data_IF_114303667613
#
_entry.id   IF_114303667613
#
_cell.length_a   1.000
_cell.length_b   1.000
_cell.length_c   1.000
_cell.angle_alpha   90.00
_cell.angle_beta   90.00
_cell.angle_gamma   90.00
#
_symmetry.space_group_name_H-M   'P 1'
#
loop_
_entity.id
_entity.type
_entity.pdbx_description
1 polymer ?
#
# COMPACT_ATOMS: atom_id res chain seq x y z
N UNK A 1 52.36 -33.83 -37.72
CA UNK A 1 51.96 -32.93 -37.29
C UNK A 1 50.36 -33.14 -37.04
N UNK A 2 50.01 -33.58 -35.66
CA UNK A 2 48.89 -33.78 -34.85
C UNK A 2 48.55 -32.08 -34.49
N UNK A 3 47.47 -31.56 -35.41
CA UNK A 3 46.19 -30.23 -35.02
C UNK A 3 45.24 -30.29 -35.69
N UNK A 4 44.58 -31.32 -35.92
CA UNK A 4 43.57 -31.22 -36.76
C UNK A 4 42.30 -31.67 -36.19
N UNK A 5 42.32 -31.70 -34.81
CA UNK A 5 41.47 -32.87 -33.92
C UNK A 5 40.59 -31.70 -32.66
N UNK A 6 41.01 -30.69 -32.64
CA UNK A 6 40.33 -30.03 -31.49
C UNK A 6 39.42 -29.03 -31.88
N UNK A 7 38.60 -28.91 -33.67
CA UNK A 7 37.24 -28.54 -33.56
C UNK A 7 36.04 -29.23 -33.39
N UNK A 8 35.62 -28.70 -32.02
CA UNK A 8 34.38 -29.48 -31.58
C UNK A 8 33.19 -28.97 -32.32
N UNK A 9 32.41 -30.03 -32.95
CA UNK A 9 31.30 -29.49 -33.82
C UNK A 9 30.79 -28.27 -32.82
N UNK A 10 30.16 -27.11 -33.81
CA UNK A 10 29.52 -26.15 -33.38
C UNK A 10 28.34 -26.58 -32.82
N UNK A 11 28.06 -26.64 -31.58
CA UNK A 11 27.04 -27.11 -30.90
C UNK A 11 25.87 -26.12 -31.41
N UNK A 12 24.62 -26.71 -32.12
CA UNK A 12 23.11 -26.25 -33.05
C UNK A 12 22.75 -24.69 -32.18
N UNK A 13 22.97 -23.96 -32.06
CA UNK A 13 21.89 -22.53 -32.11
C UNK A 13 20.58 -22.88 -32.13
N UNK A 14 20.15 -23.30 -31.26
CA UNK A 14 19.11 -23.39 -30.68
C UNK A 14 18.16 -22.02 -30.43
N UNK A 15 16.80 -21.86 -30.40
CA UNK A 15 15.84 -20.95 -29.76
C UNK A 15 16.05 -20.71 -28.11
N UNK A 16 16.23 -21.96 -27.89
CA UNK A 16 16.40 -22.18 -26.29
C UNK A 16 17.75 -21.77 -26.02
N UNK A 17 18.73 -21.59 -26.50
CA UNK A 17 20.16 -21.28 -25.98
C UNK A 17 20.27 -20.01 -26.50
N UNK A 18 19.81 -19.44 -28.13
CA UNK A 18 19.89 -17.84 -28.35
C UNK A 18 19.39 -17.02 -27.18
N UNK A 19 17.77 -17.72 -26.74
CA UNK A 19 17.58 -16.85 -25.99
C UNK A 19 18.17 -16.74 -24.26
N UNK A 20 18.74 -18.15 -24.10
CA UNK A 20 19.70 -17.94 -23.19
C UNK A 20 20.49 -16.69 -23.25
N UNK A 21 20.82 -16.66 -24.36
CA UNK A 21 21.97 -16.09 -24.34
C UNK A 21 21.84 -14.20 -24.43
N UNK A 22 20.90 -14.42 -25.07
CA UNK A 22 20.38 -12.74 -25.23
C UNK A 22 19.67 -12.32 -23.82
N UNK A 23 19.20 -13.18 -22.82
CA UNK A 23 18.82 -13.07 -21.56
C UNK A 23 19.71 -12.64 -20.33
N UNK A 24 21.35 -13.33 -20.85
CA UNK A 24 21.67 -13.61 -19.69
C UNK A 24 22.58 -12.16 -18.84
N UNK A 25 22.80 -11.34 -19.48
CA UNK A 25 22.87 -9.82 -18.71
C UNK A 25 22.20 -9.32 -18.16
N UNK A 26 20.48 -9.80 -18.34
CA UNK A 26 18.84 -9.27 -18.01
C UNK A 26 18.99 -10.45 -16.53
N UNK A 27 19.85 -12.11 -16.87
CA UNK A 27 18.81 -12.14 -15.53
C UNK A 27 20.16 -12.14 -14.40
N UNK A 28 21.13 -11.72 -14.86
CA UNK A 28 22.56 -11.48 -13.97
C UNK A 28 21.86 -10.39 -13.20
N UNK A 29 21.34 -9.12 -13.97
CA UNK A 29 21.14 -7.94 -13.16
C UNK A 29 20.05 -8.20 -12.63
N UNK A 30 18.89 -9.15 -12.32
CA UNK A 30 17.72 -9.89 -11.66
C UNK A 30 18.41 -10.34 -10.22
N UNK A 31 19.12 -11.55 -10.78
CA UNK A 31 19.89 -11.52 -9.74
C UNK A 31 20.73 -10.75 -8.60
N UNK A 32 21.28 -9.81 -9.00
CA UNK A 32 21.72 -8.70 -8.32
C UNK A 32 21.13 -8.29 -7.28
N UNK A 33 19.70 -7.13 -7.82
CA UNK A 33 18.79 -6.40 -7.46
C UNK A 33 17.96 -7.72 -6.67
N UNK A 34 17.73 -8.73 -6.74
CA UNK A 34 17.42 -9.91 -5.63
C UNK A 34 18.38 -9.93 -4.31
N UNK A 35 19.47 -9.69 -4.71
CA UNK A 35 20.73 -10.29 -3.77
C UNK A 35 20.75 -8.45 -2.76
N UNK A 36 20.82 -7.63 -3.70
CA UNK A 36 20.69 -6.55 -2.21
C UNK A 36 19.20 -6.07 -1.62
N UNK A 37 18.34 -6.48 -1.98
CA UNK A 37 16.93 -6.64 -1.75
C UNK A 37 17.22 -7.53 -0.59
N UNK A 38 17.63 -8.69 -0.26
CA UNK A 38 17.86 -9.63 0.63
C UNK A 38 18.66 -9.22 1.79
N UNK A 39 19.96 -8.45 0.82
CA UNK A 39 20.98 -8.10 2.19
C UNK A 39 19.89 -6.98 3.15
N UNK A 40 19.81 -6.03 2.26
CA UNK A 40 19.39 -4.65 2.91
C UNK A 40 18.01 -5.35 3.92
N UNK A 41 17.23 -6.34 3.60
CA UNK A 41 15.69 -6.83 4.43
C UNK A 41 16.77 -7.22 6.02
N UNK A 42 17.71 -8.27 5.34
CA UNK A 42 18.93 -9.15 6.58
C UNK A 42 19.11 -7.81 7.82
N UNK A 43 19.61 -6.99 7.04
CA UNK A 43 20.73 -5.42 7.77
C UNK A 43 19.46 -4.84 8.85
N UNK A 44 18.42 -4.58 8.01
CA UNK A 44 17.26 -3.77 8.45
C UNK A 44 16.94 -4.35 9.35
N UNK A 45 16.81 -5.98 9.86
CA UNK A 45 16.19 -6.47 10.88
C UNK A 45 17.78 -6.74 11.89
N UNK A 46 18.69 -5.89 11.82
CA UNK A 46 19.70 -6.19 12.57
C UNK A 46 20.95 -7.57 12.48
N UNK A 47 20.77 -7.83 11.45
CA UNK A 47 21.43 -9.07 10.98
C UNK A 47 22.77 -8.74 9.96
N UNK A 48 23.83 -9.23 10.29
CA UNK A 48 24.98 -9.05 9.38
C UNK A 48 24.90 -10.18 8.76
N UNK A 49 24.49 -10.70 7.28
CA UNK A 49 24.27 -11.86 7.07
C UNK A 49 25.46 -12.28 5.84
N UNK A 50 25.89 -13.38 5.71
CA UNK A 50 27.54 -13.70 5.45
C UNK A 50 27.26 -14.07 3.64
N UNK A 51 27.94 -14.49 3.01
CA UNK A 51 27.50 -14.09 1.18
C UNK A 51 26.72 -15.22 0.92
N UNK A 52 27.31 -15.86 1.93
CA UNK A 52 26.41 -17.80 1.63
C UNK A 52 25.03 -17.96 2.21
N UNK A 53 24.38 -16.82 3.21
CA UNK A 53 23.02 -16.81 3.58
C UNK A 53 22.61 -16.12 2.78
N UNK A 54 23.00 -15.07 2.60
CA UNK A 54 22.26 -14.15 1.00
C UNK A 54 22.03 -14.64 -0.42
N UNK A 55 23.08 -15.49 -0.34
CA UNK A 55 22.93 -16.40 -1.57
C UNK A 55 21.79 -17.31 -1.40
N UNK A 56 21.82 -18.41 -0.46
CA UNK A 56 21.04 -18.64 -0.39
C UNK A 56 19.40 -18.71 -0.05
N UNK A 57 19.46 -17.49 0.86
CA UNK A 57 17.76 -16.70 0.68
C UNK A 57 17.25 -15.74 -0.52
N UNK A 58 18.42 -15.73 -1.63
CA UNK A 58 17.99 -15.33 -2.81
C UNK A 58 18.08 -16.57 -3.80
N UNK A 59 18.16 -17.85 -3.52
CA UNK A 59 17.61 -18.80 -4.08
C UNK A 59 16.12 -19.22 -3.95
N UNK A 60 16.02 -18.81 -2.64
CA UNK A 60 14.85 -18.74 -2.23
C UNK A 60 13.48 -18.17 -2.20
N UNK A 61 14.29 -16.80 -2.47
CA UNK A 61 12.98 -16.15 -3.12
C UNK A 61 12.79 -16.49 -4.70
N UNK A 62 13.56 -16.49 -5.19
CA UNK A 62 13.19 -17.15 -6.99
C UNK A 62 12.22 -18.01 -6.79
N UNK A 63 12.39 -19.31 -5.87
CA UNK A 63 11.29 -20.39 -5.53
C UNK A 63 10.18 -19.48 -4.88
N UNK A 64 10.09 -18.34 -4.02
CA UNK A 64 8.89 -18.20 -3.37
C UNK A 64 8.49 -17.77 -4.80
N UNK A 65 8.80 -16.42 -5.47
CA UNK A 65 8.19 -15.67 -6.82
C UNK A 65 7.76 -16.35 -7.72
N UNK A 66 8.02 -17.78 -7.91
CA UNK A 66 7.22 -18.61 -8.99
C UNK A 66 5.98 -19.05 -8.30
N UNK A 67 6.14 -19.49 -7.15
CA UNK A 67 4.82 -20.23 -5.96
C UNK A 67 3.69 -18.61 -6.21
N UNK A 68 4.47 -17.71 -5.32
CA UNK A 68 3.47 -16.65 -5.75
C UNK A 68 2.49 -16.36 -6.86
N UNK A 69 3.45 -16.39 -8.21
CA UNK A 69 2.91 -16.26 -9.55
C UNK A 69 1.58 -17.18 -9.88
N UNK A 70 1.85 -18.39 -9.33
CA UNK A 70 0.86 -19.32 -9.53
C UNK A 70 -0.33 -19.14 -9.09
N UNK A 71 -0.34 -18.24 -7.59
CA UNK A 71 -2.12 -18.12 -6.88
C UNK A 71 -2.50 -17.39 -7.69
N UNK A 72 -4.34 -18.23 -8.29
CA UNK A 72 -5.33 -17.36 -8.45
C UNK A 72 -5.84 -15.59 -7.78
N UNK A 73 -4.87 -15.07 -8.06
CA UNK A 73 -5.24 -13.63 -7.10
C UNK A 73 -4.23 -12.46 -7.96
N UNK A 74 -5.36 -11.46 -7.83
CA UNK A 74 -4.75 -10.16 -8.17
C UNK A 74 -3.36 -9.60 -8.59
N UNK A 75 -3.09 -9.74 -9.81
CA UNK A 75 -1.63 -8.91 -9.68
C UNK A 75 -1.24 -7.80 -9.53
N UNK A 76 -1.95 -7.27 -8.94
CA UNK A 76 -1.59 -5.58 -8.53
C UNK A 76 -0.96 -6.24 -7.22
N UNK A 77 -1.44 -6.81 -6.45
CA UNK A 77 -0.75 -7.62 -5.50
C UNK A 77 0.54 -7.83 -5.43
N UNK A 78 0.22 -8.72 -6.03
CA UNK A 78 2.03 -9.38 -6.43
C UNK A 78 3.12 -8.41 -6.95
N UNK A 79 2.32 -7.49 -7.62
CA UNK A 79 3.63 -6.80 -8.81
C UNK A 79 4.15 -5.37 -7.67
N UNK A 80 3.61 -5.45 -6.76
CA UNK A 80 4.34 -4.72 -5.36
C UNK A 80 5.53 -5.30 -5.09
N UNK A 81 5.42 -6.68 -4.58
CA UNK A 81 6.69 -7.14 -4.08
C UNK A 81 7.51 -7.56 -4.64
N UNK A 82 7.17 -7.77 -6.56
CA UNK A 82 8.05 -8.16 -7.05
C UNK A 82 8.47 -6.95 -7.40
N UNK A 83 8.15 -5.72 -7.65
CA UNK A 83 9.18 -4.65 -7.91
C UNK A 83 9.79 -4.48 -6.45
N UNK A 84 9.72 -4.65 -5.42
CA UNK A 84 10.46 -4.44 -4.33
C UNK A 84 11.61 -5.21 -4.66
N UNK A 85 11.51 -6.24 -4.85
CA UNK A 85 12.87 -7.19 -5.21
C UNK A 85 13.74 -6.57 -6.29
N UNK A 86 13.22 -6.20 -6.86
CA UNK A 86 13.92 -5.34 -8.29
C UNK A 86 14.16 -3.85 -8.10
N UNK A 87 14.02 -3.58 -7.21
CA UNK A 87 14.26 -2.37 -6.47
C UNK A 87 13.15 -1.30 -7.54
N UNK A 88 12.20 -1.33 -7.73
CA UNK A 88 11.50 -0.50 -8.88
C UNK A 88 9.99 0.02 -8.79
N UNK A 89 9.73 -0.18 -7.02
CA UNK A 89 8.78 0.64 -6.38
C UNK A 89 8.87 2.28 -6.82
N UNK A 90 8.31 2.65 -7.56
CA UNK A 90 7.91 4.44 -7.75
C UNK A 90 8.09 4.72 -6.45
N UNK A 91 8.96 5.94 -6.28
CA UNK A 91 8.60 6.80 -5.04
C UNK A 91 9.08 6.35 -4.06
N UNK A 92 9.41 4.86 -3.63
CA UNK A 92 10.53 4.34 -2.67
C UNK A 92 11.50 4.05 -2.96
N UNK A 93 12.30 4.68 -3.56
CA UNK A 93 13.80 3.86 -3.39
C UNK A 93 14.07 3.89 -4.96
N UNK A 94 12.79 3.54 -5.75
CA UNK A 94 13.17 2.72 -6.91
C UNK A 94 13.64 3.14 -8.12
N UNK A 95 14.88 2.52 -8.66
CA UNK A 95 15.97 2.76 -9.47
C UNK A 95 17.10 3.00 -8.87
N UNK A 96 17.52 4.02 -7.52
CA UNK A 96 17.93 4.49 -6.96
C UNK A 96 17.47 5.48 -6.62
N UNK A 97 16.41 6.04 -7.05
CA UNK A 97 15.99 7.63 -7.23
C UNK A 97 15.09 7.97 -5.77
N UNK A 98 16.08 8.79 -5.05
CA UNK A 98 14.87 9.09 -3.89
C UNK A 98 14.44 10.71 -4.63
N UNK A 99 13.41 10.91 -3.28
CA UNK A 99 12.46 11.84 -3.62
C UNK A 99 13.31 12.99 -2.81
N UNK A 100 13.20 14.05 -3.67
CA UNK A 100 13.70 15.33 -3.24
C UNK A 100 12.93 16.14 -2.06
N UNK A 101 11.49 15.89 -1.45
CA UNK A 101 11.13 16.15 -0.65
C UNK A 101 10.71 15.21 0.21
N UNK A 102 10.88 15.87 1.63
CA UNK A 102 10.58 15.16 3.09
C UNK A 102 9.39 14.44 2.87
N UNK A 103 8.91 12.94 3.24
CA UNK A 103 7.85 12.12 3.37
C UNK A 103 6.79 13.20 4.40
N UNK A 104 5.17 13.02 3.70
CA UNK A 104 4.43 13.81 4.48
C UNK A 104 3.95 13.40 6.04
N UNK A 105 4.30 12.33 6.68
CA UNK A 105 5.07 11.75 7.73
C UNK A 105 6.19 12.38 8.76
N UNK A 106 6.83 13.18 7.94
CA UNK A 106 7.80 14.16 8.54
C UNK A 106 9.15 13.62 8.60
N UNK A 107 9.01 12.59 8.01
CA UNK A 107 10.70 11.88 7.61
C UNK A 107 11.29 12.30 6.63
N UNK A 108 12.86 12.31 6.46
CA UNK A 108 13.79 13.01 5.24
C UNK A 108 14.99 12.01 5.52
N UNK A 109 15.54 12.07 4.45
CA UNK A 109 16.67 10.86 4.38
C UNK A 109 17.61 11.76 4.86
N UNK A 110 18.87 11.23 5.64
CA UNK A 110 19.99 11.87 6.31
C UNK A 110 20.39 12.78 5.19
N UNK A 111 21.19 13.63 5.12
CA UNK A 111 21.92 14.54 4.45
C UNK A 111 23.27 14.23 3.65
N UNK A 112 23.67 13.39 4.36
CA UNK A 112 25.34 13.16 4.34
C UNK A 112 25.29 11.75 3.06
N UNK A 113 24.06 10.93 2.90
CA UNK A 113 23.79 10.21 2.13
C UNK A 113 24.30 9.99 0.86
N UNK A 114 24.73 9.40 0.13
CA UNK A 114 24.55 9.49 -1.53
C UNK A 114 23.35 8.77 -1.99
N UNK A 115 23.08 9.36 -3.29
CA UNK A 115 21.90 9.34 -3.80
C UNK A 115 21.28 7.53 -3.74
N UNK A 116 22.08 6.65 -3.66
CA UNK A 116 21.69 5.43 -3.88
C UNK A 116 21.40 5.06 -2.03
N UNK A 117 22.41 5.24 -1.33
CA UNK A 117 22.06 5.11 0.03
C UNK A 117 20.73 5.74 0.50
N UNK A 118 20.27 6.62 0.04
CA UNK A 118 18.90 7.96 0.63
C UNK A 118 17.80 7.25 -0.37
N UNK A 119 17.85 6.51 -1.47
CA UNK A 119 16.83 5.62 -2.26
C UNK A 119 16.52 4.38 -1.11
N UNK A 120 17.43 3.65 -0.35
CA UNK A 120 17.75 2.74 0.25
C UNK A 120 16.80 3.00 1.62
N UNK A 121 17.59 4.00 1.91
CA UNK A 121 16.54 4.67 3.52
C UNK A 121 15.24 4.89 3.07
N UNK A 122 14.95 5.29 1.96
CA UNK A 122 13.88 5.44 1.39
C UNK A 122 12.65 4.60 1.50
N UNK A 123 13.38 3.29 0.70
CA UNK A 123 12.49 2.40 1.10
C UNK A 123 12.08 1.66 2.22
N UNK A 124 13.07 1.39 2.90
CA UNK A 124 13.29 1.13 4.46
C UNK A 124 11.76 1.85 5.17
N UNK A 125 12.07 3.34 5.16
CA UNK A 125 10.98 4.04 5.74
C UNK A 125 9.71 3.68 5.02
N UNK A 126 9.71 3.66 3.56
CA UNK A 126 8.57 3.37 3.20
C UNK A 126 7.27 2.06 3.32
N UNK A 127 8.34 0.74 3.43
CA UNK A 127 8.11 -0.44 4.04
C UNK A 127 8.35 -1.11 4.87
N UNK A 128 8.89 -0.01 6.61
CA UNK A 128 9.01 -0.74 7.47
C UNK A 128 8.56 0.38 8.56
N UNK A 129 9.38 1.77 8.40
CA UNK A 129 9.59 2.68 9.25
C UNK A 129 8.23 4.18 9.16
N UNK A 130 7.66 3.92 7.98
CA UNK A 130 6.82 5.01 7.92
C UNK A 130 5.40 4.51 8.70
N UNK A 131 4.58 5.66 9.28
CA UNK A 131 3.35 5.58 10.16
C UNK A 131 2.28 4.58 9.54
N UNK A 132 2.42 4.51 7.96
CA UNK A 132 1.50 3.57 7.80
C UNK A 132 1.86 1.66 7.47
N UNK A 133 3.38 1.91 7.75
CA UNK A 133 3.97 0.37 7.38
C UNK A 133 3.93 0.17 9.33
N UNK A 134 4.23 0.79 10.05
CA UNK A 134 3.98 0.44 11.35
C UNK A 134 2.44 0.15 11.87
N UNK A 135 1.53 0.86 11.42
CA UNK A 135 0.22 0.44 11.70
C UNK A 135 -0.02 -0.83 10.65
N UNK A 136 0.27 -1.37 9.78
CA UNK A 136 0.10 -2.33 9.06
C UNK A 136 1.02 -3.61 9.79
N UNK A 137 2.58 -3.35 10.24
CA UNK A 137 2.81 -4.43 11.06
C UNK A 137 2.56 -4.92 12.37
N UNK A 138 2.25 -3.67 13.67
CA UNK A 138 1.43 -3.93 14.95
C UNK A 138 0.27 -4.78 14.40
N UNK A 139 -0.45 -4.39 13.26
CA UNK A 139 -1.92 -4.93 13.24
C UNK A 139 -1.55 -7.10 12.77
N UNK A 140 -0.33 -6.96 11.92
CA UNK A 140 0.42 -8.35 11.66
C UNK A 140 0.77 -9.23 12.55
N UNK A 141 1.69 -8.19 14.48
CA UNK A 141 2.16 -9.08 14.91
C UNK A 141 1.39 -9.35 16.04
N UNK A 142 0.08 -8.58 16.24
CA UNK A 142 -0.59 -9.07 17.20
C UNK A 142 -1.67 -10.15 16.72
N UNK A 143 -1.90 -10.44 15.65
CA UNK A 143 -2.40 -12.37 15.00
C UNK A 143 -1.11 -13.04 14.59
N UNK A 144 0.36 -12.84 15.45
CA UNK A 144 0.98 -13.81 15.53
C UNK A 144 1.16 -14.58 16.67
N UNK A 145 1.87 -15.59 16.85
CA UNK A 145 1.76 -16.22 18.12
C UNK A 145 2.47 -15.97 18.67
N UNK A 146 2.81 -15.96 20.03
CA UNK A 146 3.12 -15.17 21.16
C UNK A 146 5.08 -15.76 21.33
N UNK A 147 5.39 -14.63 21.18
CA UNK A 147 7.61 -14.96 21.16
C UNK A 147 7.21 -14.79 20.11
N UNK A 148 6.81 -14.77 18.82
CA UNK A 148 6.76 -14.44 17.46
C UNK A 148 7.49 -12.80 16.93
N UNK A 149 8.79 -12.34 16.77
CA UNK A 149 9.24 -11.73 15.86
C UNK A 149 8.86 -11.08 14.62
N UNK A 150 8.21 -9.81 14.39
CA UNK A 150 8.17 -9.65 13.09
C UNK A 150 9.33 -9.09 12.26
N UNK A 151 10.15 -9.47 11.55
CA UNK A 151 11.01 -8.73 10.74
C UNK A 151 11.21 -8.47 9.68
N UNK A 152 12.08 -7.45 8.57
CA UNK A 152 11.89 -6.58 7.53
C UNK A 152 11.52 -8.48 6.77
N UNK A 153 12.74 -8.98 6.27
CA UNK A 153 12.47 -10.08 5.56
C UNK A 153 11.82 -11.13 5.50
N UNK A 154 11.00 -11.03 6.83
CA UNK A 154 9.29 -11.61 6.82
C UNK A 154 8.56 -11.22 6.03
N UNK A 155 8.46 -9.59 5.26
CA UNK A 155 7.57 -9.33 4.64
C UNK A 155 8.09 -8.95 3.15
N UNK A 156 9.59 -8.52 3.62
CA UNK A 156 10.21 -8.03 2.38
C UNK A 156 10.41 -9.69 0.93
N UNK A 157 10.96 -10.79 2.08
CA UNK A 157 11.06 -11.70 1.43
C UNK A 157 10.29 -12.65 1.04
N UNK A 158 8.52 -12.49 1.87
CA UNK A 158 7.93 -13.43 1.98
C UNK A 158 8.38 -14.78 3.10
N UNK A 159 9.77 -14.18 3.75
CA UNK A 159 9.74 -15.58 4.88
C UNK A 159 8.96 -15.81 5.83
N UNK A 160 8.03 -16.93 6.32
CA UNK A 160 7.05 -17.19 7.31
C UNK A 160 8.28 -16.56 8.60
N UNK A 161 7.49 -15.84 9.61
CA UNK A 161 8.18 -15.19 10.95
C UNK A 161 7.84 -16.77 11.61
N UNK A 162 7.50 -17.65 11.68
CA UNK A 162 7.89 -18.81 12.38
C UNK A 162 7.02 -20.11 11.78
N UNK A 163 7.35 -21.31 12.59
CA UNK A 163 7.08 -22.54 11.07
C UNK A 163 5.13 -22.58 11.73
N UNK A 164 4.41 -22.20 12.05
CA UNK A 164 3.17 -22.25 12.41
C UNK A 164 2.77 -21.55 11.38
N UNK A 165 2.92 -20.66 10.40
CA UNK A 165 2.44 -20.06 9.25
C UNK A 165 2.81 -20.40 8.22
N UNK A 166 2.02 -21.25 7.48
CA UNK A 166 1.64 -21.82 6.12
C UNK A 166 2.71 -20.82 4.94
N UNK A 167 3.79 -20.83 4.50
CA UNK A 167 4.33 -20.49 3.52
C UNK A 167 3.94 -19.59 2.32
N UNK A 168 2.41 -20.23 1.76
CA UNK A 168 1.40 -19.60 1.05
C UNK A 168 0.78 -18.28 1.27
N UNK A 169 0.21 -19.01 2.83
CA UNK A 169 -1.12 -18.26 3.60
C UNK A 169 -0.26 -16.73 3.80
N UNK A 170 1.15 -16.64 4.35
CA UNK A 170 1.90 -16.27 4.19
C UNK A 170 2.54 -15.24 3.52
N UNK A 171 2.50 -15.83 1.38
CA UNK A 171 2.69 -15.28 0.85
C UNK A 171 1.24 -14.35 1.02
N UNK A 172 0.34 -14.63 0.59
CA UNK A 172 -0.71 -13.45 0.83
C UNK A 172 -1.07 -12.35 1.28
N UNK A 173 -0.50 -12.48 2.94
CA UNK A 173 -0.18 -11.53 3.57
C UNK A 173 0.66 -10.78 3.61
N UNK A 174 2.14 -11.17 3.26
CA UNK A 174 2.65 -10.25 3.14
C UNK A 174 2.80 -9.71 1.60
N UNK A 175 2.22 -10.24 0.71
CA UNK A 175 1.85 -9.20 -0.59
C UNK A 175 0.47 -8.37 -0.57
N UNK A 176 0.28 -8.50 0.29
CA UNK A 176 -1.14 -7.56 1.08
C UNK A 176 -1.01 -6.22 1.47
N UNK A 177 0.11 -6.27 2.71
CA UNK A 177 0.61 -5.66 3.51
C UNK A 177 1.47 -4.69 2.47
N UNK A 178 2.78 -5.39 1.45
CA UNK A 178 3.55 -4.34 0.74
C UNK A 178 2.42 -3.45 -0.43
N UNK A 179 1.65 -4.28 -0.61
CA UNK A 179 0.52 -3.40 -1.57
C UNK A 179 -0.22 -2.15 -1.11
N UNK A 180 -0.59 -3.00 0.41
CA UNK A 180 -1.07 -1.54 1.15
C UNK A 180 -0.09 -0.48 1.78
N UNK A 181 0.75 -0.90 1.95
CA UNK A 181 1.80 0.49 2.14
C UNK A 181 1.83 1.40 1.13
N UNK A 182 1.90 0.78 -0.04
CA UNK A 182 2.66 1.05 -1.30
C UNK A 182 1.08 2.38 -1.52
N UNK A 183 0.09 1.75 -1.21
CA UNK A 183 -1.34 3.02 -1.62
C UNK A 183 -1.58 3.69 -0.50
N UNK A 184 -1.18 3.30 0.80
CA UNK A 184 -1.15 4.25 1.73
C UNK A 184 -0.21 5.14 1.42
N UNK A 185 1.04 5.09 1.09
CA UNK A 185 2.13 6.19 0.89
C UNK A 185 1.42 7.05 -0.24
N UNK A 186 0.82 6.36 -1.83
CA UNK A 186 0.29 7.20 -2.70
C UNK A 186 -1.10 8.10 -1.99
N UNK A 187 -1.63 7.68 -1.22
CA UNK A 187 -2.52 8.63 -0.73
C UNK A 187 -2.49 9.40 0.18
N UNK A 188 -1.23 9.38 1.33
CA UNK A 188 -0.34 10.55 1.94
C UNK A 188 0.11 11.27 0.92
N UNK A 189 0.55 11.21 -0.14
CA UNK A 189 1.35 12.20 -0.81
C UNK A 189 0.07 12.90 -1.96
N UNK A 190 -1.23 11.93 -1.92
CA UNK A 190 -2.70 13.06 -2.22
C UNK A 190 -2.71 13.95 -1.56
N UNK A 191 -3.19 13.65 -0.09
CA UNK A 191 -3.70 14.42 0.60
C UNK A 191 -2.89 15.71 1.38
N UNK A 192 -1.44 15.37 0.93
CA UNK A 192 -0.12 16.56 1.37
C UNK A 192 -0.33 17.67 0.43
N UNK A 193 -0.73 16.99 -1.03
CA UNK A 193 -0.26 17.84 -2.16
C UNK A 193 -2.06 18.46 -2.80
N UNK A 194 -3.11 17.95 -1.85
CA UNK A 194 -4.49 18.26 -1.45
C UNK A 194 -4.78 19.79 -0.99
N UNK A 195 -4.01 19.74 0.47
CA UNK A 195 -3.35 20.33 1.09
C UNK A 195 -2.75 21.56 0.98
N UNK A 196 -1.62 21.56 0.58
CA UNK A 196 -0.60 22.92 0.15
C UNK A 196 -1.36 23.66 -1.40
N UNK A 197 -1.83 22.67 -2.07
CA UNK A 197 -3.07 23.60 -2.98
C UNK A 197 -3.92 24.27 -2.37
N UNK A 198 -4.54 23.84 -1.24
CA UNK A 198 -6.01 24.52 -0.31
C UNK A 198 -5.35 25.93 0.64
N UNK A 199 -4.15 25.90 0.71
CA UNK A 199 -3.19 26.96 1.22
C UNK A 199 -2.60 27.89 0.45
N UNK A 200 -2.61 27.38 -0.44
CA UNK A 200 -1.87 28.46 -1.83
C UNK A 200 -3.14 29.04 -2.20
N UNK A 201 -4.21 28.53 -2.67
CA UNK A 201 -5.41 29.28 -2.60
C UNK A 201 -6.18 30.22 -1.51
N UNK A 202 -5.83 30.04 -0.23
CA UNK A 202 -6.77 30.30 0.83
C UNK A 202 -5.62 31.94 0.88
N UNK A 203 -4.25 31.37 0.63
CA UNK A 203 -3.11 32.67 0.52
C UNK A 203 -3.75 33.37 -0.95
N UNK A 204 -4.11 33.14 -1.87
CA UNK A 204 -4.04 33.60 -3.17
C UNK A 204 -5.71 34.38 -3.33
N UNK A 205 -6.72 34.73 -2.03
CA UNK A 205 -7.63 35.64 -1.77
C UNK A 205 -7.71 37.00 -1.49
N UNK A 206 -6.97 37.26 -2.92
CA UNK A 206 -7.56 39.28 -2.62
C UNK A 206 -9.03 39.49 -2.52
N UNK A 207 -9.00 40.51 -1.91
CA UNK A 207 -10.53 41.51 -1.57
C UNK A 207 -10.97 41.89 -2.66
N UNK A 208 -11.52 40.85 -3.66
CA UNK A 208 -12.42 41.35 -4.94
C UNK A 208 -13.51 40.93 -5.00
N UNK A 209 -14.84 40.92 -4.34
CA UNK A 209 -16.17 40.70 -4.36
C UNK A 209 -17.06 41.51 -3.35
N UNK A 210 -17.23 42.64 -3.58
CA UNK A 210 -18.02 43.52 -3.49
C UNK A 210 -18.17 44.61 -4.63
N UNK A 211 -18.82 44.04 -5.83
CA UNK A 211 -19.54 44.55 -6.57
C UNK A 211 -20.44 44.36 -7.23
N UNK A 212 -22.19 44.13 -6.98
CA UNK A 212 -22.77 44.79 -7.68
C UNK A 212 -23.24 43.75 -8.66
N UNK A 213 -24.94 43.58 -8.60
CA UNK A 213 -25.82 43.28 -8.92
C UNK A 213 -26.90 43.41 -8.89
N UNK A 214 -27.13 44.75 -9.22
CA UNK A 214 -28.83 45.69 -9.44
C UNK A 214 -29.17 46.19 -10.65
N UNK A 215 -30.48 46.02 -11.12
CA UNK A 215 -31.07 46.52 -12.12
C UNK A 215 -30.94 45.69 -13.45
N UNK A 216 -31.72 45.83 -14.50
CA UNK A 216 -32.96 46.10 -14.92
C UNK A 216 -33.96 45.51 -15.43
N UNK A 217 -34.98 44.64 -15.23
CA UNK A 217 -36.61 45.13 -15.60
C UNK A 217 -37.32 44.75 -17.36
N UNK A 218 -38.57 45.09 -16.39
CA UNK A 218 -39.53 44.18 -17.33
C UNK A 218 -39.76 44.44 -19.16
N UNK A 219 -40.25 43.52 -19.71
CA UNK A 219 -40.52 43.75 -21.17
C UNK A 219 -41.88 42.56 -21.28
N UNK A 220 -43.00 42.88 -22.11
CA UNK A 220 -44.02 42.74 -22.07
C UNK A 220 -44.58 41.37 -22.32
N UNK A 221 -45.84 40.59 -22.12
CA UNK A 221 -46.31 39.48 -22.31
C UNK A 221 -46.84 38.85 -23.53
N UNK A 222 -47.20 38.18 -24.31
CA UNK A 222 -47.85 38.44 -25.71
C UNK A 222 -48.30 36.31 -25.73
N UNK A 223 -49.41 36.60 -25.59
CA UNK A 223 -49.97 35.03 -25.70
C UNK A 223 -49.48 33.74 -26.58
N UNK A 224 -48.31 34.04 -26.98
CA UNK A 224 -47.60 32.64 -27.50
C UNK A 224 -46.84 32.53 -27.09
N UNK A 225 -46.11 32.87 -25.15
CA UNK A 225 -44.82 32.95 -24.63
C UNK A 225 -44.44 31.82 -23.69
N UNK A 226 -45.79 30.55 -23.83
CA UNK A 226 -45.78 29.13 -22.64
C UNK A 226 -44.84 28.56 -22.96
N UNK A 227 -43.63 28.20 -23.88
CA UNK A 227 -42.40 27.44 -24.32
C UNK A 227 -40.90 28.22 -23.84
N UNK A 228 -40.86 29.50 -23.73
CA UNK A 228 -39.76 30.17 -23.56
C UNK A 228 -39.45 29.49 -21.75
N UNK A 229 -40.86 30.27 -21.59
CA UNK A 229 -41.18 30.59 -19.57
C UNK A 229 -41.33 29.02 -19.30
N UNK A 230 -41.51 28.40 -19.84
CA UNK A 230 -41.14 26.88 -19.34
C UNK A 230 -39.93 26.24 -19.60
N UNK A 231 -38.91 26.20 -20.32
CA UNK A 231 -37.48 26.40 -20.93
C UNK A 231 -36.88 27.11 -19.68
N UNK A 232 -36.67 28.23 -19.26
CA UNK A 232 -36.64 29.07 -18.61
C UNK A 232 -36.72 28.75 -17.06
N UNK A 233 -37.83 28.37 -16.78
CA UNK A 233 -38.32 27.46 -15.35
C UNK A 233 -37.47 26.41 -15.35
N UNK A 234 -37.30 25.39 -16.61
CA UNK A 234 -36.70 23.92 -16.35
C UNK A 234 -35.11 24.52 -16.08
N UNK A 235 -34.47 25.26 -16.01
CA UNK A 235 -32.73 25.83 -16.51
C UNK A 235 -33.18 26.44 -15.03
N UNK A 236 -33.79 27.45 -14.65
CA UNK A 236 -33.36 27.96 -12.95
C UNK A 236 -33.83 26.55 -12.07
N UNK A 237 -34.72 25.13 -12.01
CA UNK A 237 -34.71 23.91 -11.86
C UNK A 237 -33.43 23.21 -11.77
N UNK A 238 -32.88 22.93 -13.21
CA UNK A 238 -31.92 22.52 -13.01
C UNK A 238 -30.64 23.11 -12.56
N UNK A 239 -30.17 24.15 -12.50
CA UNK A 239 -29.06 25.17 -11.94
C UNK A 239 -29.09 25.28 -10.20
N UNK A 240 -30.79 25.25 -9.92
CA UNK A 240 -31.08 25.04 -8.48
C UNK A 240 -30.63 23.29 -7.61
N UNK A 241 -30.82 22.48 -9.02
CA UNK A 241 -30.15 21.02 -8.57
C UNK A 241 -28.57 20.94 -8.38
N UNK A 242 -28.32 21.16 -9.56
CA UNK A 242 -26.89 21.01 -10.05
C UNK A 242 -25.99 22.22 -8.25
N UNK A 243 -26.35 22.99 -7.82
CA UNK A 243 -25.98 23.43 -6.84
C UNK A 243 -25.94 23.44 -5.22
N UNK A 244 -27.13 22.78 -5.33
CA UNK A 244 -27.99 21.71 -4.33
C UNK A 244 -26.82 20.37 -4.32
N UNK A 245 -27.11 19.71 -5.31
CA UNK A 245 -25.79 18.80 -5.59
C UNK A 245 -24.37 19.46 -5.08
N UNK A 246 -24.01 20.74 -5.66
CA UNK A 246 -22.47 20.81 -4.86
C UNK A 246 -22.52 21.21 -3.51
N UNK A 247 -23.78 21.46 -2.78
CA UNK A 247 -23.89 21.91 -1.40
C UNK A 247 -23.48 20.65 -0.92
N UNK A 248 -24.48 19.58 -0.96
CA UNK A 248 -24.40 18.27 -0.81
C UNK A 248 -23.26 17.29 -0.52
N UNK A 249 -22.10 17.80 -1.88
CA UNK A 249 -21.03 17.45 -2.05
C UNK A 249 -19.77 18.25 -1.00
N UNK A 250 -20.04 19.69 -0.94
CA UNK A 250 -19.45 20.11 -0.13
C UNK A 250 -19.52 19.83 1.37
N UNK A 251 -20.98 19.75 2.03
CA UNK A 251 -21.13 19.07 3.22
C UNK A 251 -21.10 18.01 3.67
N UNK A 252 -21.17 17.07 2.42
CA UNK A 252 -20.17 15.26 2.78
C UNK A 252 -18.50 15.98 2.93
N UNK A 253 -18.44 17.05 2.69
CA UNK A 253 -16.86 17.45 2.35
C UNK A 253 -16.28 17.88 3.83
N UNK A 254 -17.57 18.41 4.73
CA UNK A 254 -17.61 19.74 5.73
C UNK A 254 -18.01 18.39 7.05
N UNK A 255 -17.17 17.21 7.09
CA UNK A 255 -17.49 16.74 8.91
C UNK A 255 -15.97 16.47 9.11
N UNK A 256 -14.93 17.12 9.70
CA UNK A 256 -13.82 16.86 10.21
C UNK A 256 -14.32 15.72 11.48
N UNK A 257 -14.44 14.74 11.06
CA UNK A 257 -14.14 13.65 12.45
C UNK A 257 -12.42 14.02 13.11
N UNK A 258 -12.60 13.58 14.46
CA UNK A 258 -11.55 14.44 15.35
C UNK A 258 -10.25 14.26 14.88
N UNK A 259 -9.46 15.76 14.12
CA UNK A 259 -8.49 15.87 14.15
C UNK A 259 -7.63 14.31 13.86
N UNK A 260 -7.70 13.55 12.68
CA UNK A 260 -7.10 12.84 12.09
C UNK A 260 -6.03 13.63 10.85
N UNK A 261 -4.42 13.56 11.45
CA UNK A 261 -3.80 14.16 10.49
C UNK A 261 -3.44 12.91 9.31
N UNK A 262 -3.17 14.01 8.01
CA UNK A 262 -3.05 12.81 6.77
C UNK A 262 -2.77 11.52 6.98
N UNK A 263 -1.43 11.34 7.94
CA UNK A 263 -0.84 10.31 7.53
C UNK A 263 -1.42 8.91 8.94
N UNK A 264 -2.13 9.65 10.06
CA UNK A 264 -2.81 9.09 10.75
C UNK A 264 -4.10 8.51 9.68
N UNK A 265 -5.08 9.05 8.75
CA UNK A 265 -5.92 8.55 7.88
C UNK A 265 -5.51 7.57 6.81
N UNK A 266 -3.94 7.80 6.35
CA UNK A 266 -3.52 6.79 5.60
C UNK A 266 -3.19 5.47 6.45
N UNK A 267 -2.78 5.80 7.36
CA UNK A 267 -2.30 4.27 8.14
C UNK A 267 -3.45 3.08 8.31
N UNK A 268 -4.87 4.50 8.74
CA UNK A 268 -6.15 3.81 8.87
C UNK A 268 -6.59 2.53 7.74
N UNK A 269 -6.35 3.78 6.74
CA UNK A 269 -6.65 2.88 5.35
C UNK A 269 -5.93 2.08 5.02
N UNK A 270 -4.55 1.81 5.04
CA UNK A 270 -3.22 0.77 4.99
C UNK A 270 -4.00 -0.36 5.77
N UNK A 271 -4.21 -0.48 6.91
CA UNK A 271 -4.73 -1.64 7.74
C UNK A 271 -6.20 -1.84 6.79
N UNK A 272 -6.85 -1.24 6.61
CA UNK A 272 -8.33 -1.84 5.66
C UNK A 272 -7.82 -2.33 4.58
N UNK A 273 -7.07 -1.56 4.04
CA UNK A 273 -6.34 -2.48 2.72
C UNK A 273 -5.98 -3.65 2.74
N UNK A 274 -5.49 -3.78 3.25
CA UNK A 274 -4.36 -5.18 3.66
C UNK A 274 -5.60 -6.08 4.30
N UNK A 275 -6.50 -5.98 5.20
CA UNK A 275 -7.59 -6.82 5.53
C UNK A 275 -8.22 -7.24 4.47
N UNK A 276 -8.67 -5.94 3.59
CA UNK A 276 -9.98 -6.27 2.40
C UNK A 276 -8.99 -7.08 1.49
N UNK A 277 -7.29 -6.98 1.57
CA UNK A 277 -6.53 -7.74 0.53
C UNK A 277 -6.64 -9.56 0.93
N UNK A 278 -6.66 -9.64 2.38
CA UNK A 278 -6.44 -10.72 2.65
C UNK A 278 -7.64 -11.63 2.50
N UNK A 279 -8.88 -10.69 2.78
CA UNK A 279 -10.42 -11.42 2.55
C UNK A 279 -10.62 -11.74 1.13
N UNK A 280 -10.57 -10.80 0.59
CA UNK A 280 -10.84 -10.83 -0.98
C UNK A 280 -10.26 -12.11 -1.13
N UNK A 281 -8.99 -12.84 -0.87
CA UNK A 281 -7.97 -13.96 -1.02
C UNK A 281 -8.85 -15.46 -0.52
N UNK A 282 -9.12 -15.02 0.49
CA UNK A 282 -10.05 -16.00 1.15
C UNK A 282 -11.36 -16.00 0.17
N UNK A 283 -12.42 -15.25 0.06
CA UNK A 283 -13.62 -15.22 -0.25
C UNK A 283 -13.32 -16.11 -1.89
N UNK A 284 -12.09 -16.25 -2.57
CA UNK A 284 -11.99 -16.78 -4.10
C UNK A 284 -12.31 -18.21 -3.49
N UNK A 285 -12.00 -18.90 -2.10
CA UNK A 285 -12.94 -20.44 -2.19
C UNK A 285 -11.66 -21.07 -2.81
N UNK A 286 -10.55 -20.83 -3.30
CA UNK A 286 -9.41 -21.56 -4.01
C UNK A 286 -8.21 -21.22 -3.76
N UNK A 287 -8.11 -22.48 -2.38
CA UNK A 287 -6.77 -23.00 -1.47
C UNK A 287 -6.01 -23.60 -2.78
N UNK A 288 -5.28 -23.10 -3.15
CA UNK A 288 -4.45 -24.38 -3.84
C UNK A 288 -3.88 -25.41 -3.33
N UNK A 289 -3.95 -26.81 -4.05
CA UNK A 289 -3.85 -28.05 -4.05
C UNK A 289 -2.46 -28.29 -3.28
N UNK A 290 -1.80 -27.26 -3.36
CA UNK A 290 0.00 -27.55 -2.71
C UNK A 290 -0.07 -26.86 -1.58
N UNK A 291 -1.27 -26.74 -0.69
CA UNK A 291 -1.24 -26.48 0.57
C UNK A 291 -1.51 -27.55 1.74
N UNK A 292 -1.92 -28.52 0.71
CA UNK A 292 -2.26 -29.90 1.80
C UNK A 292 -3.13 -29.76 2.51
N UNK A 293 -4.26 -29.44 2.44
CA UNK A 293 -4.94 -29.28 4.08
C UNK A 293 -4.45 -28.35 5.07
N UNK A 294 -3.02 -28.18 4.80
CA UNK A 294 -2.43 -27.53 6.21
C UNK A 294 -3.05 -26.31 6.73
N UNK A 295 -3.89 -25.57 6.32
CA UNK A 295 -4.37 -24.15 6.93
C UNK A 295 -5.03 -24.91 7.77
N UNK A 296 -4.86 -25.06 9.28
CA UNK A 296 -5.40 -25.00 10.52
C UNK A 296 -6.45 -24.22 10.52
N UNK A 297 -7.76 -24.95 10.97
CA UNK A 297 -8.95 -24.25 11.78
C UNK A 297 -8.49 -23.11 12.86
N UNK A 298 -8.69 -22.07 12.55
CA UNK A 298 -7.96 -20.82 13.38
C UNK A 298 -6.61 -20.08 12.67
N UNK A 299 -6.58 -20.54 11.80
CA UNK A 299 -4.63 -20.23 11.11
C UNK A 299 -5.12 -18.51 11.38
N UNK A 300 -4.14 -17.59 11.80
CA UNK A 300 -4.10 -16.39 12.62
C UNK A 300 -4.12 -15.24 11.33
N UNK A 301 -4.51 -15.91 9.66
CA UNK A 301 -4.66 -14.96 9.13
C UNK A 301 -5.83 -15.61 8.09
N UNK A 302 -6.32 -16.70 8.36
CA UNK A 302 -7.47 -17.31 7.41
C UNK A 302 -8.19 -17.99 8.50
N UNK A 303 -8.60 -17.39 9.36
CA UNK A 303 -9.83 -17.98 10.15
C UNK A 303 -10.45 -16.83 11.11
N UNK A 304 -11.99 -16.31 10.33
CA UNK A 304 -13.35 -16.83 10.81
C UNK A 304 -14.07 -16.67 9.85
N UNK A 305 -14.79 -17.99 9.63
CA UNK A 305 -16.29 -18.51 9.43
C UNK A 305 -16.67 -19.48 10.06
N UNK A 306 -16.71 -19.29 11.54
CA UNK A 306 -18.03 -19.99 12.32
C UNK A 306 -18.86 -19.11 13.39
N UNK A 307 -19.90 -18.53 12.98
CA UNK A 307 -21.26 -18.20 13.65
C UNK A 307 -21.97 -17.34 13.12
N UNK A 308 -22.52 -18.04 12.07
CA UNK A 308 -23.97 -17.08 11.98
C UNK A 308 -24.80 -16.76 12.92
N UNK A 309 -24.69 -15.00 13.52
CA UNK A 309 -25.69 -15.10 14.47
C UNK A 309 -25.82 -13.59 14.44
N UNK A 310 -26.84 -12.43 13.86
CA UNK A 310 -26.57 -10.76 13.78
C UNK A 310 -26.86 -10.84 15.08
N UNK A 311 -26.67 -11.03 15.87
CA UNK A 311 -26.35 -10.52 17.55
C UNK A 311 -25.18 -9.71 17.63
N UNK A 312 -23.80 -10.66 17.33
CA UNK A 312 -22.90 -9.93 17.44
C UNK A 312 -21.72 -9.27 16.53
N UNK A 313 -22.07 -8.66 15.86
CA UNK A 313 -22.06 -7.52 14.47
C UNK A 313 -21.94 -6.52 15.43
N UNK A 314 -22.61 -6.25 16.17
CA UNK A 314 -23.33 -5.20 17.49
C UNK A 314 -22.03 -4.94 18.72
N UNK A 315 -21.67 -6.57 19.00
CA UNK A 315 -20.43 -6.56 19.96
C UNK A 315 -19.45 -6.17 19.48
N UNK A 316 -18.85 -7.01 17.96
CA UNK A 316 -17.55 -6.47 17.62
C UNK A 316 -17.21 -4.85 17.49
N UNK A 317 -18.45 -3.91 17.05
CA UNK A 317 -18.26 -2.51 16.87
C UNK A 317 -18.27 -2.41 18.43
N UNK A 318 -18.98 -2.65 19.31
CA UNK A 318 -19.10 -2.20 20.62
C UNK A 318 -17.81 -2.49 21.57
N UNK A 319 -16.72 -3.51 21.21
CA UNK A 319 -15.66 -3.91 21.98
C UNK A 319 -14.72 -3.31 21.29
N UNK A 320 -14.62 -3.01 19.44
CA UNK A 320 -13.68 -1.94 19.03
C UNK A 320 -13.92 -0.70 19.72
N UNK A 321 -15.23 0.16 19.82
CA UNK A 321 -15.46 1.32 20.83
C UNK A 321 -15.24 1.22 21.99
N UNK A 322 -15.19 0.16 22.92
CA UNK A 322 -14.70 0.01 24.29
C UNK A 322 -13.60 0.07 24.50
N UNK A 323 -12.61 0.15 23.44
CA UNK A 323 -11.32 -0.12 23.86
C UNK A 323 -10.98 1.15 23.03
N UNK A 324 -11.19 1.56 22.81
CA UNK A 324 -10.79 3.41 22.44
C UNK A 324 -11.59 4.19 23.14
N UNK A 325 -12.15 4.37 24.08
CA UNK A 325 -12.35 4.70 25.49
C UNK A 325 -12.05 4.52 26.10
N UNK A 326 -11.30 3.31 26.52
CA UNK A 326 -10.67 3.03 27.78
C UNK A 326 -8.70 3.76 27.86
N UNK A 327 -8.22 4.14 26.05
CA UNK A 327 -7.42 4.42 25.89
C UNK A 327 -7.60 5.91 26.31
N UNK A 328 -8.18 6.85 26.13
CA UNK A 328 -8.35 8.23 26.28
C UNK A 328 -8.67 8.79 27.57
N UNK A 329 -8.72 7.93 28.55
CA UNK A 329 -9.60 8.53 30.52
C UNK A 329 -8.57 8.20 31.14
N UNK A 330 -7.02 8.19 31.20
CA UNK A 330 -6.64 8.08 32.55
C UNK A 330 -5.03 8.83 32.34
N UNK A 331 -5.27 9.63 32.00
CA UNK A 331 -3.94 11.26 32.27
C UNK A 331 -4.94 11.92 32.93
N UNK A 332 -4.98 12.21 34.34
CA UNK A 332 -5.25 13.45 35.25
C UNK A 332 -5.90 13.00 36.68
N UNK A 333 -4.70 13.59 37.63
CA UNK A 333 -4.90 12.99 38.96
C UNK A 333 -4.47 11.97 39.92
N UNK A 334 -4.02 11.94 40.60
CA UNK A 334 -3.14 12.79 41.92
C UNK A 334 -1.59 11.90 42.62
N UNK A 335 -0.83 12.67 42.93
CA UNK A 335 -1.15 13.61 44.19
C UNK A 335 -0.24 12.15 45.19
N UNK A 336 0.56 12.65 45.73
CA UNK A 336 1.26 12.42 47.26
C UNK A 336 1.47 10.76 47.53
N UNK A 337 2.42 10.34 47.79
CA UNK A 337 3.14 10.54 49.12
C UNK A 337 4.77 10.27 49.07
#
# INVERSE_FOLDING_TARGET
>A
KPYAQLFSEPLPLTVRLSTQMQQASWRRAVADMHRQCVMAAMQLGGEQPTNEQVEAERARVATRLKAAWRLPWDNRLKETWWRLLLDGVQGAGGHGIALSKPCPCGWDAPAHLSKSERAAAQRAHVFWGCTPAVAIRTTISHNLSPGSQLLPKHLWLLQPPGEQVEQGVWAVAGMAALSAMAGARKCMWALHMEDQRGAARGRARPVAQVVEAVGASSDEASDDDLEPARRQRQARRAANAQQHRRQMRQQRRGAPAPSTTPHQYAARRAVAQFEAGVRKFVDLGQVPDSWGGKVQEGHCFIGVRSRADPADENNMIKELVFNMRRMGGDVLGDGGV
#
